data_IF_796069120942
#
_entry.id   IF_796069120942
#
_cell.length_a   1.000
_cell.length_b   1.000
_cell.length_c   1.000
_cell.angle_alpha   90.00
_cell.angle_beta   90.00
_cell.angle_gamma   90.00
#
_symmetry.space_group_name_H-M   'P 1'
#
loop_
_entity.id
_entity.type
_entity.pdbx_description
1 polymer ?
#
# COMPACT_ATOMS: atom_id res chain seq x y z
N UNK A 1 15.50 -17.89 -25.17
CA UNK A 1 14.26 -17.72 -24.15
C UNK A 1 15.23 -15.93 -23.77
N UNK A 2 14.06 -15.09 -23.79
CA UNK A 2 14.23 -13.70 -23.47
C UNK A 2 14.36 -13.72 -22.22
N UNK A 3 15.03 -13.16 -21.61
CA UNK A 3 15.26 -12.48 -20.09
C UNK A 3 14.86 -10.81 -20.52
N UNK A 4 13.40 -11.22 -19.59
CA UNK A 4 13.01 -9.49 -19.47
C UNK A 4 13.82 -8.60 -18.74
N UNK A 5 13.76 -7.04 -18.92
CA UNK A 5 14.89 -6.37 -18.52
C UNK A 5 14.14 -5.17 -17.72
N UNK A 6 14.03 -5.43 -16.75
CA UNK A 6 13.20 -4.33 -15.90
C UNK A 6 13.91 -3.22 -15.42
N UNK A 7 15.19 -2.79 -15.75
CA UNK A 7 15.82 -1.75 -15.59
C UNK A 7 15.39 -0.35 -15.84
N UNK A 8 14.33 0.19 -16.43
CA UNK A 8 13.50 1.28 -16.90
C UNK A 8 12.45 1.12 -14.98
N UNK A 9 12.07 0.20 -15.08
CA UNK A 9 11.11 0.07 -13.89
C UNK A 9 11.78 0.34 -12.16
N UNK A 10 12.78 -0.47 -12.68
CA UNK A 10 13.50 -0.51 -11.39
C UNK A 10 14.02 1.42 -10.92
N UNK A 11 14.67 1.59 -11.94
CA UNK A 11 15.10 3.52 -11.82
C UNK A 11 13.89 4.04 -11.47
N UNK A 12 12.78 3.89 -12.40
CA UNK A 12 11.91 4.62 -12.10
C UNK A 12 10.97 4.86 -10.44
N UNK A 13 11.40 3.50 -9.88
CA UNK A 13 10.42 3.20 -8.80
C UNK A 13 11.94 3.75 -7.27
N UNK A 14 12.91 3.07 -7.47
CA UNK A 14 14.51 3.75 -7.00
C UNK A 14 13.81 5.63 -6.85
N UNK A 15 13.97 5.88 -7.72
CA UNK A 15 13.89 7.38 -8.00
C UNK A 15 12.61 8.18 -6.87
N UNK A 16 11.61 7.80 -7.02
CA UNK A 16 10.36 7.93 -6.31
C UNK A 16 10.87 7.34 -4.62
N UNK A 17 11.68 6.13 -4.44
CA UNK A 17 11.85 6.06 -3.27
C UNK A 17 13.31 6.18 -2.30
N UNK A 18 13.62 6.94 -3.40
CA UNK A 18 15.49 7.60 -3.09
C UNK A 18 16.28 6.59 -2.75
N UNK A 19 16.27 5.67 -3.44
CA UNK A 19 16.64 4.32 -3.20
C UNK A 19 17.89 4.06 -4.37
N UNK A 20 18.94 2.87 -4.45
CA UNK A 20 19.34 2.65 -5.45
C UNK A 20 18.38 1.51 -6.23
N UNK A 21 18.47 1.40 -7.41
CA UNK A 21 17.69 0.40 -8.51
C UNK A 21 17.81 -1.42 -7.91
N UNK A 22 18.58 -1.44 -7.43
CA UNK A 22 18.80 -2.93 -7.13
C UNK A 22 17.95 -3.42 -6.04
N UNK A 23 17.38 -2.52 -4.83
CA UNK A 23 16.77 -2.66 -4.28
C UNK A 23 15.16 -2.69 -4.71
N UNK A 24 15.07 -2.36 -5.70
CA UNK A 24 14.17 -3.26 -6.07
C UNK A 24 13.74 -4.34 -6.83
N UNK A 25 13.37 -5.17 -5.58
CA UNK A 25 13.53 -6.63 -5.64
C UNK A 25 12.08 -6.94 -6.03
N UNK A 26 10.58 -6.56 -5.58
CA UNK A 26 9.23 -7.52 -6.14
C UNK A 26 9.21 -6.62 -7.47
N UNK A 27 9.31 -7.71 -8.35
CA UNK A 27 8.69 -6.89 -9.84
C UNK A 27 7.46 -6.71 -9.88
N UNK A 28 6.42 -7.87 -9.42
CA UNK A 28 4.90 -7.82 -9.42
C UNK A 28 4.73 -6.58 -8.90
N UNK A 29 4.94 -6.33 -7.79
CA UNK A 29 3.84 -5.16 -6.85
C UNK A 29 4.58 -4.14 -7.76
N UNK A 30 6.09 -3.72 -8.42
CA UNK A 30 6.08 -2.62 -8.76
C UNK A 30 5.47 -2.13 -10.22
N UNK A 31 5.30 -3.63 -10.96
CA UNK A 31 4.29 -3.57 -11.94
C UNK A 31 2.84 -3.17 -11.94
N UNK A 32 2.66 -3.69 -10.92
CA UNK A 32 0.96 -3.39 -9.98
C UNK A 32 0.97 -1.78 -10.40
N UNK A 33 1.94 -1.66 -9.34
CA UNK A 33 1.84 0.06 -8.83
C UNK A 33 2.21 1.28 -10.22
N UNK A 34 2.59 0.78 -11.08
CA UNK A 34 2.91 1.10 -12.43
C UNK A 34 1.93 1.56 -13.29
N UNK A 35 0.78 0.41 -13.27
CA UNK A 35 -0.29 0.35 -13.77
C UNK A 35 -1.25 1.22 -13.20
N UNK A 36 -1.64 1.10 -11.61
CA UNK A 36 -2.03 2.05 -11.29
C UNK A 36 -1.64 3.09 -11.43
N UNK A 37 -0.46 3.90 -11.05
CA UNK A 37 0.00 5.43 -10.82
C UNK A 37 -0.75 6.49 -11.48
N UNK A 38 -1.17 7.58 -10.72
CA UNK A 38 -2.08 8.29 -11.27
C UNK A 38 -3.63 8.30 -11.61
N UNK A 39 -4.07 7.26 -10.83
CA UNK A 39 -5.65 6.80 -10.99
C UNK A 39 -6.49 7.80 -10.53
N UNK A 40 -6.97 8.17 -10.60
CA UNK A 40 -8.30 9.37 -9.72
C UNK A 40 -8.30 8.80 -8.51
N UNK A 41 -8.59 9.34 -7.55
CA UNK A 41 -9.43 8.95 -6.52
C UNK A 41 -10.76 9.08 -6.69
N UNK A 42 -11.65 8.27 -6.35
CA UNK A 42 -12.90 7.94 -6.09
C UNK A 42 -13.47 7.29 -4.86
N UNK A 43 -14.21 7.98 -4.23
CA UNK A 43 -15.02 7.33 -3.03
C UNK A 43 -15.89 5.99 -3.26
N UNK A 44 -15.82 4.63 -2.87
CA UNK A 44 -16.02 3.72 -2.81
C UNK A 44 -16.01 3.06 -4.61
N UNK A 45 -14.79 3.64 -4.70
CA UNK A 45 -14.25 3.59 -6.65
C UNK A 45 -13.06 2.07 -6.11
N UNK A 46 -13.32 1.32 -7.44
CA UNK A 46 -12.44 -0.12 -7.40
C UNK A 46 -11.88 -0.32 -8.93
N UNK A 47 -11.92 0.85 -9.62
CA UNK A 47 -11.57 0.75 -11.10
C UNK A 47 -10.92 1.87 -11.67
N UNK A 48 -10.12 1.98 -12.53
CA UNK A 48 -9.08 2.79 -13.89
C UNK A 48 -9.86 4.32 -13.44
N UNK A 49 -11.18 4.52 -13.82
CA UNK A 49 -11.97 5.97 -13.63
C UNK A 49 -11.97 6.02 -12.15
N UNK A 50 -11.68 5.58 -10.99
CA UNK A 50 -11.54 6.26 -9.62
C UNK A 50 -11.08 4.93 -8.82
N UNK A 51 -10.53 5.02 -7.81
CA UNK A 51 -10.48 4.21 -6.75
C UNK A 51 -9.93 4.87 -5.72
N UNK A 52 -10.73 4.29 -4.11
CA UNK A 52 -10.26 4.87 -2.86
C UNK A 52 -9.38 4.03 -2.42
N UNK A 53 -8.98 4.26 -1.43
CA UNK A 53 -7.09 3.72 -0.99
C UNK A 53 -7.92 2.14 -0.11
N UNK A 54 -8.55 1.60 0.08
CA UNK A 54 -8.84 0.21 0.53
C UNK A 54 -9.27 -0.26 -0.46
N UNK A 55 -9.47 -0.18 -1.82
CA UNK A 55 -9.86 -0.50 -2.54
C UNK A 55 -8.75 -1.37 -3.67
N UNK A 56 -7.63 -0.17 -3.33
CA UNK A 56 -6.03 0.00 -3.96
C UNK A 56 -5.72 -1.50 -3.46
N UNK A 57 -5.80 -1.58 -2.12
CA UNK A 57 -5.00 -2.23 -0.98
C UNK A 57 -5.36 -3.53 -1.29
N UNK A 58 -6.75 -3.98 -1.85
CA UNK A 58 -7.51 -4.91 -1.61
C UNK A 58 -6.79 -5.61 -3.32
N UNK A 59 -7.14 -4.90 -4.02
CA UNK A 59 -6.64 -4.91 -5.47
C UNK A 59 -5.15 -5.45 -5.61
N UNK A 60 -4.01 -5.07 -4.64
CA UNK A 60 -2.99 -5.09 -4.72
C UNK A 60 -2.33 -6.38 -4.30
N UNK A 61 -2.94 -6.46 -3.27
CA UNK A 61 -2.76 -8.33 -2.17
C UNK A 61 -3.26 -9.46 -3.06
N UNK A 62 -4.68 -9.30 -3.85
CA UNK A 62 -5.25 -10.14 -3.97
C UNK A 62 -3.94 -10.54 -5.45
N UNK A 63 -3.72 -9.35 -6.48
CA UNK A 63 -2.81 -9.36 -7.62
C UNK A 63 -1.07 -9.77 -7.07
N UNK A 64 -0.69 -9.14 -6.50
CA UNK A 64 0.60 -9.39 -5.85
C UNK A 64 0.71 -10.72 -5.05
N UNK A 65 -0.06 -10.70 -4.14
CA UNK A 65 0.75 -11.86 -2.89
C UNK A 65 -0.60 -13.15 -3.28
N UNK A 66 -1.60 -12.91 -3.45
CA UNK A 66 -2.77 -13.78 -3.60
C UNK A 66 -3.52 -13.75 -2.83
N UNK A 67 -3.86 -12.74 -1.63
CA UNK A 67 -4.24 -12.69 -0.37
C UNK A 67 -5.75 -11.28 -0.57
N UNK A 68 -7.00 -12.24 -0.15
CA UNK A 68 -7.62 -11.50 -0.35
C UNK A 68 -7.94 -10.91 1.04
N UNK A 69 -8.15 -9.41 1.42
CA UNK A 69 -8.19 -8.63 2.29
C UNK A 69 -9.69 -7.38 2.55
N UNK A 70 -10.23 -7.05 3.55
CA UNK A 70 -11.34 -6.54 3.52
C UNK A 70 -11.62 -5.18 2.61
N UNK A 71 -12.54 -4.89 2.35
CA UNK A 71 -12.84 -3.72 1.70
C UNK A 71 -12.68 -2.47 1.97
N UNK A 72 -13.02 -2.35 3.70
CA UNK A 72 -12.57 -1.15 3.57
C UNK A 72 -11.17 -0.94 4.72
N UNK A 73 -10.78 -0.02 5.06
CA UNK A 73 -9.85 0.80 5.56
C UNK A 73 -9.79 0.08 7.16
N UNK A 74 -11.12 0.68 7.94
CA UNK A 74 -11.82 -0.14 9.54
C UNK A 74 -11.37 -1.83 9.77
N UNK A 75 -12.18 -2.45 8.77
CA UNK A 75 -11.85 -3.99 8.41
C UNK A 75 -10.89 -4.24 8.49
N UNK A 76 -10.02 -3.44 7.72
CA UNK A 76 -8.25 -3.99 7.14
C UNK A 76 -7.82 -4.03 8.73
N UNK A 77 -7.83 -3.08 9.58
CA UNK A 77 -6.95 -2.68 10.54
C UNK A 77 -7.31 -3.52 12.01
N UNK A 78 -8.80 -4.09 11.71
CA UNK A 78 -9.24 -5.09 12.48
C UNK A 78 -9.57 -6.82 12.30
N UNK A 79 -8.86 -6.28 11.05
CA UNK A 79 -8.47 -7.98 10.75
C UNK A 79 -7.63 -9.03 11.65
N UNK A 80 -8.36 -10.07 12.01
CA UNK A 80 -7.57 -11.22 13.02
C UNK A 80 -5.94 -11.40 12.80
N UNK A 81 -5.77 -11.64 11.24
CA UNK A 81 -4.77 -11.94 11.07
C UNK A 81 -3.40 -10.72 10.54
N UNK A 82 -3.99 -9.68 11.25
CA UNK A 82 -3.11 -8.33 10.93
C UNK A 82 -2.60 -7.92 12.57
N UNK A 83 -1.25 -8.55 12.35
CA UNK A 83 -0.35 -8.01 13.22
C UNK A 83 0.04 -6.33 13.28
N UNK A 84 -0.85 -5.64 14.75
CA UNK A 84 -0.42 -3.79 14.86
C UNK A 84 0.71 -4.00 15.27
N UNK A 85 1.73 -2.61 15.02
CA UNK A 85 2.39 -2.30 15.59
C UNK A 85 2.56 -0.81 15.66
N UNK A 86 3.13 0.06 16.16
CA UNK A 86 3.14 1.51 16.18
C UNK A 86 4.44 2.01 15.95
N UNK A 87 5.50 1.16 16.27
CA UNK A 87 6.92 1.89 16.02
C UNK A 87 7.06 1.88 13.97
N UNK A 88 7.58 3.31 13.81
CA UNK A 88 7.81 3.05 12.12
C UNK A 88 9.09 3.00 11.70
N UNK A 89 10.22 2.11 13.03
CA UNK A 89 11.14 1.42 12.73
C UNK A 89 11.91 1.00 12.13
N UNK A 90 10.59 -0.28 12.16
CA UNK A 90 10.15 -1.58 11.86
C UNK A 90 10.10 -1.72 10.84
N UNK A 91 9.04 -1.00 9.93
CA UNK A 91 8.42 -1.49 8.92
C UNK A 91 9.02 -1.90 7.80
N UNK A 92 8.77 -3.00 7.24
CA UNK A 92 9.34 -3.29 5.87
C UNK A 92 7.97 -3.39 4.70
N UNK A 93 8.69 -3.75 3.27
CA UNK A 93 7.62 -4.05 2.14
C UNK A 93 6.29 -4.58 2.55
N UNK A 94 5.80 -4.44 2.35
CA UNK A 94 4.11 -4.74 2.16
C UNK A 94 3.47 -5.05 3.28
N UNK A 95 4.09 -4.20 4.33
CA UNK A 95 3.44 -3.28 6.08
C UNK A 95 1.75 -2.62 5.87
N UNK A 96 0.97 -2.74 5.74
CA UNK A 96 -0.14 -1.95 6.15
C UNK A 96 -0.19 -0.47 6.96
N UNK A 97 -0.26 0.52 6.39
CA UNK A 97 -0.02 1.76 7.02
C UNK A 97 -1.21 2.31 7.16
N UNK A 98 -1.78 2.62 8.53
CA UNK A 98 -3.60 2.97 8.67
C UNK A 98 -3.51 4.84 9.14
N UNK A 99 -4.35 5.52 8.86
CA UNK A 99 -4.53 6.50 9.26
C UNK A 99 -5.47 7.02 9.65
N UNK A 100 -5.80 8.63 10.55
CA UNK A 100 -7.34 9.00 10.91
C UNK A 100 -7.18 10.31 9.80
N UNK A 101 -7.98 10.36 8.64
CA UNK A 101 -7.71 11.54 8.03
C UNK A 101 -9.09 12.14 7.63
N UNK A 102 -10.16 12.03 8.69
CA UNK A 102 -11.54 12.66 8.92
C UNK A 102 -11.40 13.18 10.27
N UNK A 103 -12.35 13.96 10.84
CA UNK A 103 -11.93 14.73 12.18
C UNK A 103 -13.06 13.66 13.19
N UNK A 104 -12.64 12.62 13.25
CA UNK A 104 -13.11 11.34 14.15
C UNK A 104 -11.88 10.72 14.70
N UNK A 105 -12.75 9.60 15.61
CA UNK A 105 -11.29 8.74 16.10
C UNK A 105 -11.13 7.32 15.31
N UNK A 106 -11.46 7.20 14.00
CA UNK A 106 -11.66 6.15 13.34
C UNK A 106 -10.30 5.95 12.22
N UNK A 107 -9.96 4.95 11.98
CA UNK A 107 -9.43 4.81 10.53
C UNK A 107 -9.80 4.84 9.78
N UNK A 108 -9.58 5.45 8.76
CA UNK A 108 -9.96 6.07 7.85
C UNK A 108 -9.45 5.78 6.05
N UNK A 109 -8.13 5.76 6.67
CA UNK A 109 -7.42 5.45 5.41
C UNK A 109 -6.04 5.02 5.37
N UNK A 110 -5.64 4.42 4.60
CA UNK A 110 -4.95 3.06 4.98
C UNK A 110 -3.82 3.15 3.37
N UNK A 111 -2.47 2.76 3.35
CA UNK A 111 -1.36 2.83 2.31
C UNK A 111 -0.43 1.60 2.43
N UNK A 112 0.35 0.85 1.56
CA UNK A 112 1.29 -0.03 2.31
C UNK A 112 2.79 0.61 2.19
N UNK A 113 3.25 0.54 2.64
CA UNK A 113 4.90 0.48 2.84
C UNK A 113 5.81 0.11 2.00
N UNK A 114 6.62 0.77 1.32
CA UNK A 114 7.63 0.39 0.11
C UNK A 114 9.14 -0.14 0.91
N UNK A 115 9.65 1.26 1.11
CA UNK A 115 10.80 1.54 1.27
C UNK A 115 11.58 2.66 2.08
N UNK A 116 12.39 2.99 2.60
CA UNK A 116 12.96 4.51 3.12
C UNK A 116 11.95 5.69 3.34
N UNK A 117 10.91 5.01 3.91
CA UNK A 117 9.71 6.06 4.56
C UNK A 117 8.78 6.26 3.19
N UNK A 118 8.55 5.71 2.41
CA UNK A 118 7.65 5.95 1.37
C UNK A 118 6.50 4.77 1.35
N UNK A 119 5.28 5.36 1.07
CA UNK A 119 4.30 4.35 0.84
C UNK A 119 3.30 4.81 -0.25
N UNK A 120 2.84 3.17 -0.79
CA UNK A 120 1.60 3.58 -2.20
C UNK A 120 0.14 4.11 -1.25
N UNK A 121 -0.48 4.78 -1.84
CA UNK A 121 -1.85 4.67 -1.52
C UNK A 121 -2.31 5.37 -2.63
N UNK A 122 -3.61 5.50 -2.13
CA UNK A 122 -4.79 6.33 -3.33
C UNK A 122 -5.58 7.32 -1.88
N UNK A 123 -5.00 8.88 -2.48
CA UNK A 123 -5.37 10.08 -2.20
C UNK A 123 -6.62 10.59 -2.72
N UNK A 124 -7.49 11.83 -2.04
CA UNK A 124 -8.34 12.28 -2.23
C UNK A 124 -7.95 13.65 -2.95
N UNK A 125 -6.41 13.44 -2.85
CA UNK A 125 -5.83 14.97 -3.34
C UNK A 125 -5.29 14.65 -4.55
N UNK A 126 -4.10 13.62 -4.54
CA UNK A 126 -3.45 13.41 -5.72
C UNK A 126 -3.65 11.59 -6.62
N UNK A 127 -4.72 11.50 -5.81
CA UNK A 127 -5.50 9.74 -6.62
C UNK A 127 -4.09 8.80 -5.89
N UNK A 128 -4.01 7.77 -6.98
CA UNK A 128 -2.83 6.49 -6.40
C UNK A 128 -1.16 7.47 -7.26
N UNK A 129 -0.68 7.58 -5.94
CA UNK A 129 0.90 7.89 -5.38
C UNK A 129 1.48 7.86 -4.44
N UNK A 130 2.65 7.60 -4.62
CA UNK A 130 3.80 7.39 -3.51
C UNK A 130 3.76 8.60 -2.66
N UNK A 131 3.95 8.54 -0.85
CA UNK A 131 3.65 9.82 -0.28
C UNK A 131 4.99 9.20 0.70
N UNK A 132 5.14 10.22 1.64
CA UNK A 132 6.25 9.99 2.89
C UNK A 132 5.46 9.64 4.11
N UNK A 133 6.28 8.92 4.70
CA UNK A 133 5.53 8.99 6.19
C UNK A 133 6.23 10.62 6.99
N UNK A 134 6.98 10.26 6.63
CA UNK A 134 7.70 11.81 7.61
C UNK A 134 6.59 13.35 6.90
N UNK A 135 6.32 12.96 5.84
CA UNK A 135 5.28 14.33 5.55
C UNK A 135 4.72 15.05 7.18
N UNK A 136 4.56 16.00 7.17
CA UNK A 136 4.02 16.19 8.44
C UNK A 136 2.33 15.92 8.32
N UNK A 137 1.54 15.93 7.15
CA UNK A 137 0.20 15.60 7.34
C UNK A 137 0.00 14.31 7.16
N UNK A 138 1.07 13.38 7.06
CA UNK A 138 1.04 11.85 7.09
C UNK A 138 1.14 11.65 8.24
N UNK A 139 2.56 12.08 8.89
CA UNK A 139 2.63 11.79 10.25
C UNK A 139 2.20 12.18 11.66
N UNK A 140 1.32 13.48 11.01
CA UNK A 140 0.50 13.90 12.22
C UNK A 140 -0.93 13.11 12.28
N UNK A 141 -1.13 12.24 11.50
CA UNK A 141 -2.56 11.42 11.46
C UNK A 141 -2.25 9.88 11.06
N UNK A 142 -0.89 9.36 11.30
CA UNK A 142 -0.80 7.82 11.82
C UNK A 142 -1.20 7.39 13.26
N UNK A 143 -1.87 6.37 12.80
CA UNK A 143 -2.54 5.31 13.01
C UNK A 143 -1.19 4.62 13.89
N UNK A 144 -0.93 3.66 13.36
CA UNK A 144 0.08 2.59 13.22
C UNK A 144 -0.06 1.51 12.07
N UNK A 145 0.77 0.57 12.14
CA UNK A 145 1.10 -0.17 10.85
C UNK A 145 0.34 -1.37 11.36
N UNK A 146 0.46 -2.60 10.33
CA UNK A 146 -0.11 -4.07 10.42
C UNK A 146 0.43 -4.54 9.26
N UNK A 147 0.81 -6.04 9.92
CA UNK A 147 1.78 -6.83 8.86
C UNK A 147 1.04 -8.04 8.96
N UNK A 148 0.27 -8.40 7.76
CA UNK A 148 -0.30 -9.91 7.22
C UNK A 148 0.59 -11.28 8.43
N UNK A 149 -0.05 -11.89 9.32
CA UNK A 149 0.41 -12.76 10.05
C UNK A 149 -0.56 -14.21 8.88
N UNK A 150 0.84 -14.88 7.63
CA UNK A 150 -0.14 -15.80 6.83
C UNK A 150 -0.51 -16.86 7.43
N UNK A 151 0.21 -17.49 8.74
CA UNK A 151 -0.56 -18.43 9.31
C UNK A 151 -1.92 -18.37 10.21
N UNK A 152 -2.64 -16.85 10.24
CA UNK A 152 -3.94 -16.93 10.44
C UNK A 152 -4.69 -16.55 9.62
N UNK A 153 -4.12 -16.34 8.48
CA UNK A 153 -5.44 -16.38 6.85
C UNK A 153 -6.56 -17.32 7.10
N UNK A 154 -7.04 -16.80 6.12
CA UNK A 154 -8.53 -17.74 6.03
C UNK A 154 -7.79 -18.96 4.73
N UNK A 155 -8.12 -20.23 4.75
CA UNK A 155 -7.38 -20.26 3.32
C UNK A 155 -8.54 -19.92 2.27
N UNK A 156 -8.12 -19.80 1.24
CA UNK A 156 -8.51 -19.43 -0.18
C UNK A 156 -9.40 -20.78 -0.37
N UNK A 157 -10.82 -20.11 -1.14
CA UNK A 157 -11.58 -21.69 -2.03
C UNK A 157 -10.74 -21.24 -3.06
N UNK A 158 -10.40 -22.54 -3.34
CA UNK A 158 -9.89 -22.59 -5.24
C UNK A 158 -11.08 -22.53 -5.94
#
# INVERSE_FOLDING_TARGET
TTVKDYSKLKTKYAGYLEITPDKIINIPLYQFIDNWMNTPYKWGGMDKRGIDCSALMQLLFDSVYNISIPRTSVEQFYARWIDKFRSTQHLSEGDLIFFKTIGNNVVSHVGMYLDNGRFINASSSKGVSIASINDPYWSSRLVGAGRINIELLPKRRK
#
